data_IF_175080055572
#
_entry.id   IF_175080055572
#
_cell.length_a   1.000
_cell.length_b   1.000
_cell.length_c   1.000
_cell.angle_alpha   90.00
_cell.angle_beta   90.00
_cell.angle_gamma   90.00
#
_symmetry.space_group_name_H-M   'P 1'
#
loop_
_entity.id
_entity.type
_entity.pdbx_description
1 polymer ?
#
# COMPACT_ATOMS: atom_id res chain seq x y z
N UNK A 1 5.21 23.13 6.47
CA UNK A 1 5.67 22.70 5.80
C UNK A 1 4.84 21.26 5.84
N UNK A 2 4.35 20.85 5.12
CA UNK A 2 3.49 19.36 4.92
C UNK A 2 4.16 18.65 4.85
N UNK A 3 3.89 17.19 5.66
CA UNK A 3 4.94 16.14 5.65
C UNK A 3 3.93 15.31 4.95
N UNK A 4 4.79 14.29 4.04
CA UNK A 4 4.25 13.82 3.10
C UNK A 4 4.20 12.30 3.09
N UNK A 5 3.06 11.49 3.23
CA UNK A 5 3.66 9.86 3.36
C UNK A 5 2.85 9.58 1.90
N UNK A 6 2.92 8.31 1.59
CA UNK A 6 2.50 7.14 0.37
C UNK A 6 2.41 6.20 1.34
N UNK A 7 1.22 5.27 0.94
CA UNK A 7 0.57 4.01 1.32
C UNK A 7 0.72 3.63 0.13
N UNK A 8 1.28 2.24 0.62
CA UNK A 8 1.21 1.28 -0.37
C UNK A 8 0.71 -0.06 -0.11
N UNK A 9 -0.45 -0.45 -0.39
CA UNK A 9 -0.93 -1.72 -0.33
C UNK A 9 -0.13 -2.64 -1.12
N UNK A 10 0.17 -4.26 0.24
CA UNK A 10 0.94 -4.78 -0.68
C UNK A 10 0.48 -5.55 -1.63
N UNK A 11 0.93 -6.26 -2.41
CA UNK A 11 0.33 -7.42 -3.14
C UNK A 11 -0.45 -6.36 -4.85
N UNK A 12 -0.75 -7.29 -5.07
CA UNK A 12 -2.15 -6.64 -5.87
C UNK A 12 -2.30 -7.27 -7.61
N UNK A 13 -2.47 -6.97 -8.59
CA UNK A 13 -3.18 -7.36 -10.35
C UNK A 13 -3.16 -8.89 -10.10
N UNK A 14 -2.15 -9.36 -10.86
CA UNK A 14 -2.45 -10.97 -10.17
C UNK A 14 -1.67 -11.94 -8.86
N UNK A 15 -0.92 -10.95 -8.27
CA UNK A 15 -0.45 -11.26 -7.17
C UNK A 15 -1.63 -10.93 -5.53
N UNK A 16 -2.22 -12.25 -5.46
CA UNK A 16 -3.29 -11.97 -4.09
C UNK A 16 -2.52 -11.91 -2.67
N UNK A 17 -1.16 -12.48 -2.89
CA UNK A 17 -0.65 -13.19 -1.74
C UNK A 17 -0.99 -13.84 -0.36
N UNK A 18 -0.84 -13.94 0.70
CA UNK A 18 -1.37 -14.88 1.64
C UNK A 18 -2.76 -15.04 0.73
N UNK A 19 -3.39 -16.20 1.08
CA UNK A 19 -4.84 -16.78 1.00
C UNK A 19 -5.73 -17.81 2.28
N UNK A 20 -6.84 -17.17 2.75
CA UNK A 20 -7.04 -17.37 3.80
C UNK A 20 -8.51 -17.76 4.33
N UNK A 21 -8.72 -18.47 5.49
CA UNK A 21 -10.34 -18.17 5.55
C UNK A 21 -11.02 -16.76 6.19
N UNK A 22 -9.98 -15.99 6.21
CA UNK A 22 -10.19 -14.79 6.47
C UNK A 22 -9.92 -13.51 5.38
N UNK A 23 -9.71 -14.15 3.98
CA UNK A 23 -9.56 -13.65 2.78
C UNK A 23 -8.47 -13.62 2.13
N UNK A 24 -8.49 -12.89 1.45
CA UNK A 24 -7.04 -12.38 0.34
C UNK A 24 -6.32 -11.28 1.15
N UNK A 25 -4.56 -11.72 1.08
CA UNK A 25 -4.32 -10.51 1.62
C UNK A 25 -4.19 -9.09 0.75
N UNK A 26 -4.09 -9.39 -0.52
CA UNK A 26 -3.90 -8.20 -1.24
C UNK A 26 -5.56 -7.45 -1.06
N UNK A 27 -6.67 -8.10 -0.87
CA UNK A 27 -8.15 -6.94 -0.27
C UNK A 27 -7.97 -6.70 1.08
N UNK A 28 -7.47 -7.31 1.52
CA UNK A 28 -7.07 -6.89 2.78
C UNK A 28 -6.24 -5.75 2.97
N UNK A 29 -4.95 -5.63 2.36
CA UNK A 29 -4.17 -4.69 2.96
C UNK A 29 -4.76 -3.07 2.00
N UNK A 30 -5.90 -3.42 1.29
CA UNK A 30 -6.44 -2.53 0.55
C UNK A 30 -7.38 -1.33 1.55
N UNK A 31 -7.87 -2.43 2.26
CA UNK A 31 -9.03 -2.20 3.80
C UNK A 31 -8.12 -1.23 4.40
N UNK A 32 -7.04 -1.77 4.59
CA UNK A 32 -6.32 -1.09 5.97
C UNK A 32 -5.90 0.33 5.49
N UNK A 33 -5.40 0.27 3.84
CA UNK A 33 -4.82 1.23 3.62
C UNK A 33 -5.92 2.34 3.30
N UNK A 34 -6.91 2.07 3.51
CA UNK A 34 -8.34 2.77 2.96
C UNK A 34 -8.17 3.81 4.27
N UNK A 35 -8.57 2.74 5.01
CA UNK A 35 -8.76 3.09 6.59
C UNK A 35 -7.74 4.31 7.05
N UNK A 36 -6.67 4.08 7.12
CA UNK A 36 -5.21 4.88 7.36
C UNK A 36 -5.52 6.36 6.34
N UNK A 37 -5.98 6.14 4.97
CA UNK A 37 -5.87 7.32 4.66
C UNK A 37 -6.97 8.05 4.97
N UNK A 38 -8.19 7.81 5.60
CA UNK A 38 -9.16 8.59 6.36
C UNK A 38 -8.51 9.12 7.57
N UNK A 39 -8.12 8.31 8.44
CA UNK A 39 -7.58 8.08 9.61
C UNK A 39 -6.78 9.97 9.72
N UNK A 40 -6.15 9.64 8.42
CA UNK A 40 -4.88 11.01 8.20
C UNK A 40 -6.23 12.24 8.04
N UNK A 41 -7.23 12.54 7.39
CA UNK A 41 -7.88 13.37 7.32
C UNK A 41 -8.08 14.46 8.42
N UNK A 42 -7.88 15.86 8.14
CA UNK A 42 -7.73 16.91 9.27
C UNK A 42 -6.47 16.60 9.69
N UNK A 43 -5.28 16.12 9.95
CA UNK A 43 -4.51 16.48 10.48
C UNK A 43 -3.41 16.96 9.28
N UNK A 44 -2.57 17.73 9.81
CA UNK A 44 -1.46 17.93 8.77
C UNK A 44 -0.58 17.14 8.08
N UNK A 45 -1.03 16.49 6.83
CA UNK A 45 -0.40 15.72 6.76
C UNK A 45 -0.74 15.52 5.13
N UNK A 46 -0.01 15.13 3.76
CA UNK A 46 -0.08 15.18 2.60
C UNK A 46 -0.48 13.32 2.33
N UNK A 47 -0.95 12.80 2.19
CA UNK A 47 -1.37 11.32 1.95
C UNK A 47 -1.26 11.14 0.52
N UNK A 48 -1.02 10.23 -0.04
CA UNK A 48 -1.12 9.77 -1.34
C UNK A 48 -1.16 8.11 -0.83
N UNK A 49 -1.66 7.98 -1.90
CA UNK A 49 -1.74 6.16 -2.08
C UNK A 49 -1.40 5.38 -3.59
N UNK A 50 -0.19 4.95 -3.31
CA UNK A 50 -0.22 4.26 -4.79
C UNK A 50 -1.27 3.21 -5.34
N UNK A 51 -1.05 3.38 -6.93
CA UNK A 51 -2.23 2.91 -7.37
C UNK A 51 -3.17 1.09 -6.93
N UNK A 52 -3.70 0.88 -6.56
CA UNK A 52 -4.48 -0.49 -5.57
C UNK A 52 -4.87 -1.46 -6.46
N UNK A 53 -4.81 -1.15 -7.51
CA UNK A 53 -5.23 -1.93 -8.96
C UNK A 53 -3.61 -2.53 -9.50
N UNK A 54 -2.44 -2.07 -9.03
CA UNK A 54 -1.35 -2.60 -9.32
C UNK A 54 -0.49 -3.12 -8.29
N UNK A 55 0.35 -4.01 -8.79
CA UNK A 55 1.50 -4.48 -7.52
C UNK A 55 2.72 -3.83 -6.95
N UNK A 56 2.73 -2.68 -6.80
CA UNK A 56 4.41 -2.07 -6.42
C UNK A 56 5.29 -2.40 -6.75
N UNK A 57 5.30 -4.20 -6.06
CA UNK A 57 6.57 -4.76 -6.22
C UNK A 57 7.14 -4.98 -7.31
N UNK A 58 6.35 -5.70 -7.73
CA UNK A 58 6.58 -5.89 -9.81
C UNK A 58 6.72 -5.02 -10.42
N UNK A 59 6.00 -3.52 -9.74
CA UNK A 59 6.41 -2.17 -10.65
C UNK A 59 7.74 -1.77 -10.06
N UNK A 60 8.16 -1.73 -9.66
CA UNK A 60 9.87 -1.88 -9.04
C UNK A 60 10.67 -2.91 -9.80
N UNK A 61 9.98 -3.58 -9.84
CA UNK A 61 10.83 -5.20 -10.50
C UNK A 61 11.12 -4.95 -11.60
N UNK A 62 9.78 -4.35 -12.46
CA UNK A 62 10.05 -4.01 -14.36
C UNK A 62 10.19 -2.82 -14.37
N UNK A 63 10.53 -1.71 -13.48
CA UNK A 63 10.78 -0.51 -14.14
C UNK A 63 9.26 0.22 -14.52
N UNK A 64 8.48 -0.02 -13.74
CA UNK A 64 7.00 0.52 -13.88
C UNK A 64 6.55 1.49 -12.84
N UNK A 65 7.47 1.75 -12.12
CA UNK A 65 6.67 2.31 -10.64
C UNK A 65 6.25 3.82 -10.96
N UNK A 66 4.91 3.81 -10.81
CA UNK A 66 4.00 5.06 -11.13
C UNK A 66 3.79 6.21 -10.02
N UNK A 67 5.43 6.30 -8.91
CA UNK A 67 5.75 7.66 -8.41
C UNK A 67 6.66 7.84 -8.06
N UNK A 68 7.32 8.57 -8.32
CA UNK A 68 8.81 9.12 -7.95
C UNK A 68 8.88 9.13 -5.95
N UNK A 69 9.32 8.27 -5.14
CA UNK A 69 9.23 8.03 -3.89
C UNK A 69 10.05 9.09 -3.18
N UNK A 70 11.11 9.87 -4.12
CA UNK A 70 11.80 10.70 -3.48
C UNK A 70 10.83 12.18 -3.70
N UNK A 71 9.51 11.98 -3.36
CA UNK A 71 8.88 13.15 -3.55
C UNK A 71 7.89 13.06 -1.92
N UNK A 72 8.11 11.88 -1.48
CA UNK A 72 7.52 11.72 -0.22
C UNK A 72 8.66 11.30 1.23
N UNK A 73 7.73 12.00 2.55
CA UNK A 73 9.25 11.97 3.40
C UNK A 73 8.86 10.79 4.30
N UNK A 74 8.24 10.13 3.74
CA UNK A 74 7.72 8.31 4.46
C UNK A 74 6.80 7.62 3.31
N UNK A 75 7.95 6.67 3.02
CA UNK A 75 6.79 5.75 2.49
C UNK A 75 6.68 3.88 3.30
N UNK A 76 5.56 4.04 3.28
CA UNK A 76 4.66 2.56 4.18
C UNK A 76 4.24 1.56 3.52
N UNK A 77 4.55 0.36 3.45
CA UNK A 77 3.54 -0.38 2.60
C UNK A 77 3.15 -1.77 3.99
N UNK A 78 1.34 -1.57 3.48
CA UNK A 78 0.92 -2.92 4.26
C UNK A 78 1.05 -4.12 4.04
N UNK A 79 1.48 -4.87 4.57
CA UNK A 79 1.56 -6.53 4.55
C UNK A 79 0.78 -6.90 5.36
N UNK A 80 0.22 -7.84 4.92
CA UNK A 80 -0.25 -9.26 6.34
C UNK A 80 0.64 -10.37 5.93
N UNK A 81 1.99 -10.98 6.70
CA UNK A 81 2.26 -12.43 6.86
C UNK A 81 1.17 -13.00 7.22
N UNK A 82 1.24 -14.28 6.16
CA UNK A 82 0.13 -15.46 6.84
C UNK A 82 0.95 -16.30 7.78
N UNK A 83 0.44 -16.45 9.15
CA UNK A 83 1.26 -17.11 10.02
C UNK A 83 0.89 -18.97 9.41
N UNK A 84 1.46 -18.99 8.48
CA UNK A 84 1.29 -20.78 8.07
C UNK A 84 2.86 -20.67 8.82
N UNK A 85 2.11 -21.48 9.80
CA UNK A 85 3.26 -22.26 10.74
C UNK A 85 3.53 -23.76 10.22
#
# INVERSE_FOLDING_TARGET
>A
MSFKLLLISGHGANDPGACSSYGIERDETRKVVNRMFNLFKGYDVVVDVYPQNRNCYADVCNGNVQVNFANYDYVFEVHFNSASA
#
